data_IF_507114114940
#
_entry.id   IF_507114114940
#
_cell.length_a   1.000
_cell.length_b   1.000
_cell.length_c   1.000
_cell.angle_alpha   90.00
_cell.angle_beta   90.00
_cell.angle_gamma   90.00
#
_symmetry.space_group_name_H-M   'P 1'
#
loop_
_entity.id
_entity.type
_entity.pdbx_description
1 polymer ?
#
# COMPACT_ATOMS: atom_id res chain seq x y z
N UNK A 1 81.63 40.88 38.56
CA UNK A 1 79.90 40.75 38.65
C UNK A 1 79.58 41.10 37.01
N UNK A 2 78.61 40.43 36.19
CA UNK A 2 78.16 40.07 35.46
C UNK A 2 77.19 39.37 35.06
N UNK A 3 75.94 39.38 35.23
CA UNK A 3 74.75 38.43 35.19
C UNK A 3 73.90 38.76 34.10
N UNK A 4 74.32 37.39 33.10
CA UNK A 4 73.51 37.30 32.01
C UNK A 4 72.04 36.63 32.02
N UNK A 5 71.56 37.74 31.90
CA UNK A 5 70.01 37.33 32.10
C UNK A 5 69.81 36.37 30.84
N UNK A 6 68.90 34.98 30.85
CA UNK A 6 68.47 34.22 29.41
C UNK A 6 67.19 34.42 29.27
N UNK A 7 66.65 35.01 28.47
CA UNK A 7 65.59 35.24 27.36
C UNK A 7 64.97 33.77 27.15
N UNK A 8 64.25 32.89 28.10
CA UNK A 8 63.16 32.06 27.23
C UNK A 8 62.43 32.61 26.08
N UNK A 9 62.36 31.79 24.97
CA UNK A 9 61.27 32.51 24.59
C UNK A 9 60.37 31.11 24.42
N UNK A 10 59.18 31.04 25.27
CA UNK A 10 58.43 30.22 24.94
C UNK A 10 57.59 30.10 23.43
N UNK A 11 57.65 29.20 23.14
CA UNK A 11 57.07 28.41 21.35
C UNK A 11 55.64 28.02 22.28
N UNK A 12 54.26 28.95 21.61
CA UNK A 12 53.39 29.10 21.77
C UNK A 12 52.57 28.22 20.33
N UNK A 13 52.59 26.50 20.78
CA UNK A 13 52.11 25.63 20.29
C UNK A 13 50.59 25.69 19.84
N UNK A 14 50.14 26.38 18.96
CA UNK A 14 48.87 26.25 18.83
C UNK A 14 48.48 24.80 18.51
N UNK A 15 47.53 23.97 19.24
CA UNK A 15 46.88 22.80 18.99
C UNK A 15 45.55 22.98 17.98
N UNK A 16 45.79 23.13 17.02
CA UNK A 16 44.70 23.38 16.02
C UNK A 16 43.75 21.65 16.11
N UNK A 17 42.64 21.94 17.43
CA UNK A 17 41.80 21.23 17.38
C UNK A 17 40.92 20.91 16.41
N UNK A 18 40.92 20.42 15.11
CA UNK A 18 40.21 19.63 14.28
C UNK A 18 39.04 19.35 15.16
N UNK A 19 38.25 20.04 15.09
CA UNK A 19 36.42 19.80 15.53
C UNK A 19 35.90 19.35 14.43
N UNK A 20 36.13 17.86 14.17
CA UNK A 20 35.49 17.14 13.41
C UNK A 20 33.96 17.15 13.80
N UNK A 21 33.00 18.31 13.08
CA UNK A 21 31.62 18.43 13.46
C UNK A 21 30.74 16.72 13.21
N UNK A 22 30.62 16.17 14.43
CA UNK A 22 29.78 15.00 13.85
C UNK A 22 28.48 15.06 13.24
N UNK A 23 28.70 15.53 11.94
CA UNK A 23 27.70 16.17 10.82
C UNK A 23 27.64 15.88 9.60
N UNK A 24 28.88 14.82 9.29
CA UNK A 24 29.19 14.29 7.80
C UNK A 24 29.37 12.66 8.11
N UNK A 25 28.91 11.85 8.97
CA UNK A 25 28.48 11.00 8.96
C UNK A 25 26.72 10.58 9.47
N UNK A 26 26.09 11.03 8.98
CA UNK A 26 24.95 10.37 8.65
C UNK A 26 25.09 9.93 7.07
N UNK A 27 25.15 8.58 6.86
CA UNK A 27 24.77 8.05 5.61
C UNK A 27 23.30 8.29 5.69
N UNK A 28 22.73 8.64 4.67
CA UNK A 28 21.52 9.47 4.37
C UNK A 28 20.55 8.02 4.91
N UNK A 29 19.23 7.83 5.26
CA UNK A 29 18.58 6.79 5.22
C UNK A 29 18.32 6.06 4.27
N UNK A 30 18.65 5.28 3.09
CA UNK A 30 18.27 5.47 1.67
C UNK A 30 17.05 5.05 1.72
N UNK A 31 15.96 5.90 0.67
CA UNK A 31 14.61 5.94 0.75
C UNK A 31 14.18 4.95 0.13
N UNK A 32 13.36 3.77 1.21
CA UNK A 32 12.70 2.70 0.35
C UNK A 32 12.18 2.92 -0.65
N UNK A 33 11.56 3.61 -1.25
CA UNK A 33 10.84 3.60 -1.79
C UNK A 33 12.12 3.35 -3.38
N UNK A 34 12.91 4.48 -3.23
CA UNK A 34 13.90 4.80 -4.29
C UNK A 34 14.63 3.17 -4.18
N UNK A 35 15.28 2.33 -3.10
CA UNK A 35 15.79 1.44 -3.45
C UNK A 35 14.78 0.55 -4.32
N UNK A 36 13.32 0.18 -3.89
CA UNK A 36 12.98 -0.78 -4.71
C UNK A 36 12.23 -0.48 -6.17
N UNK A 37 12.20 0.97 -6.41
CA UNK A 37 12.23 1.17 -7.63
C UNK A 37 13.37 1.17 -8.77
N UNK A 38 14.55 1.16 -8.12
CA UNK A 38 15.94 0.53 -8.94
C UNK A 38 15.73 -0.85 -9.22
N UNK A 39 15.30 -1.60 -8.15
CA UNK A 39 14.99 -3.01 -8.36
C UNK A 39 13.99 -3.50 -9.48
N UNK A 40 12.80 -2.97 -9.62
CA UNK A 40 12.16 -3.14 -10.39
C UNK A 40 12.85 -2.69 -11.97
N UNK A 41 12.81 -1.45 -11.81
CA UNK A 41 13.90 -1.15 -12.96
C UNK A 41 14.59 -1.76 -13.51
N UNK A 42 15.89 -2.36 -12.57
CA UNK A 42 16.67 -3.06 -12.99
C UNK A 42 15.94 -4.56 -14.03
N UNK A 43 15.06 -4.80 -13.00
CA UNK A 43 14.47 -6.36 -13.52
C UNK A 43 13.64 -6.41 -14.94
N UNK A 44 12.76 -4.98 -14.93
CA UNK A 44 12.00 -4.83 -16.25
C UNK A 44 13.00 -4.76 -17.78
N UNK A 45 14.54 -4.04 -17.21
CA UNK A 45 15.09 -4.32 -18.64
C UNK A 45 15.56 -5.45 -18.75
N UNK A 46 15.68 -6.79 -18.19
CA UNK A 46 16.08 -7.44 -18.61
C UNK A 46 14.84 -8.98 -18.78
N UNK A 47 14.28 -8.97 -17.98
CA UNK A 47 12.71 -9.30 -18.24
C UNK A 47 11.67 -8.82 -19.25
N UNK A 48 11.66 -7.58 -19.31
CA UNK A 48 10.67 -6.92 -19.87
C UNK A 48 9.24 -6.92 -19.05
N UNK A 49 9.15 -7.11 -18.37
CA UNK A 49 7.57 -7.17 -17.19
C UNK A 49 7.66 -6.01 -16.96
N UNK A 50 6.59 -5.16 -17.21
CA UNK A 50 6.70 -3.78 -16.87
C UNK A 50 7.13 -3.25 -15.01
N UNK A 51 7.45 -2.33 -14.96
CA UNK A 51 7.58 -1.75 -13.52
C UNK A 51 6.89 -2.00 -12.35
N UNK A 52 5.62 -1.39 -13.15
CA UNK A 52 4.57 -1.18 -12.38
C UNK A 52 4.12 -2.61 -11.78
N UNK A 53 3.75 -3.84 -12.68
CA UNK A 53 3.62 -5.23 -12.31
C UNK A 53 4.10 -5.63 -11.11
N UNK A 54 5.67 -5.80 -11.44
CA UNK A 54 6.56 -6.21 -10.21
C UNK A 54 6.29 -5.30 -8.91
N UNK A 55 5.92 -3.84 -8.89
CA UNK A 55 5.74 -3.49 -8.43
C UNK A 55 4.27 -3.58 -7.45
N UNK A 56 3.64 -3.67 -8.33
CA UNK A 56 1.94 -4.15 -8.06
C UNK A 56 2.26 -5.43 -6.84
N UNK A 57 2.48 -6.38 -8.08
CA UNK A 57 2.52 -7.71 -6.77
C UNK A 57 4.01 -7.64 -5.55
N UNK A 58 4.74 -6.80 -5.50
CA UNK A 58 5.94 -6.71 -4.30
C UNK A 58 5.16 -6.32 -3.14
N UNK A 59 3.91 -4.98 -3.68
CA UNK A 59 2.89 -4.09 -2.54
C UNK A 59 1.61 -5.13 -2.11
N UNK A 60 1.42 -6.13 -3.42
CA UNK A 60 0.44 -7.17 -2.53
C UNK A 60 0.33 -7.64 -1.48
N UNK A 61 2.08 -8.23 -2.16
CA UNK A 61 2.56 -9.70 -1.26
C UNK A 61 2.76 -8.86 0.49
N UNK A 62 3.25 -7.64 0.70
CA UNK A 62 3.58 -7.03 1.15
C UNK A 62 2.33 -7.02 2.54
N UNK A 63 1.04 -6.29 1.72
CA UNK A 63 0.30 -6.43 2.51
C UNK A 63 -0.49 -7.37 3.19
N UNK A 64 -0.38 -8.50 2.50
CA UNK A 64 -0.91 -10.15 3.01
C UNK A 64 -0.17 -10.37 3.83
N UNK A 65 1.31 -10.47 3.94
CA UNK A 65 2.71 -10.84 4.92
C UNK A 65 2.70 -9.94 6.24
N UNK A 66 2.35 -8.85 5.85
CA UNK A 66 2.02 -7.82 7.56
C UNK A 66 0.63 -8.37 8.28
N UNK A 67 -0.56 -8.91 7.80
CA UNK A 67 -1.19 -9.68 8.03
C UNK A 67 -1.56 -11.11 9.01
N UNK A 68 -1.38 -11.47 7.77
CA UNK A 68 -1.00 -12.88 7.92
C UNK A 68 -0.21 -13.57 8.89
N UNK A 69 -0.02 -14.55 9.96
CA UNK A 69 0.50 -15.04 11.25
C UNK A 69 1.19 -16.52 10.65
N UNK A 70 0.54 -16.86 9.82
CA UNK A 70 1.42 -18.28 9.08
C UNK A 70 2.47 -18.12 8.24
N UNK A 71 2.74 -16.78 7.50
CA UNK A 71 3.82 -15.74 6.24
C UNK A 71 4.99 -15.27 7.61
N UNK A 72 6.38 -15.56 6.95
CA UNK A 72 7.32 -14.74 7.66
C UNK A 72 7.17 -13.19 7.42
N UNK A 73 7.20 -12.27 8.45
CA UNK A 73 6.89 -10.75 7.99
C UNK A 73 8.14 -9.86 6.81
N UNK A 74 7.25 -9.45 6.46
CA UNK A 74 8.13 -8.43 5.28
C UNK A 74 9.16 -7.74 6.04
N UNK A 75 10.37 -7.73 5.91
CA UNK A 75 11.50 -7.39 6.99
C UNK A 75 12.51 -6.89 6.02
N UNK A 76 12.53 -7.16 4.47
CA UNK A 76 13.37 -6.77 3.26
C UNK A 76 12.58 -5.44 2.25
N UNK A 77 13.66 -5.57 1.39
CA UNK A 77 13.32 -4.56 0.33
C UNK A 77 12.05 -4.68 -0.48
N UNK A 78 12.27 -6.43 -0.83
CA UNK A 78 11.37 -7.14 -1.73
C UNK A 78 10.41 -7.99 -0.77
N UNK A 79 8.85 -8.07 -0.72
CA UNK A 79 7.89 -8.96 -0.31
C UNK A 79 7.47 -9.79 -0.98
N UNK A 80 8.29 -9.85 -1.94
CA UNK A 80 7.36 -11.48 -2.28
C UNK A 80 8.09 -12.68 -1.74
N UNK A 81 7.25 -13.51 -1.50
CA UNK A 81 6.99 -15.02 -0.46
C UNK A 81 7.28 -16.24 -1.74
N UNK A 82 7.91 -16.85 -2.06
CA UNK A 82 8.80 -17.79 -2.62
C UNK A 82 8.63 -19.09 -1.45
N UNK A 83 7.90 -20.16 -1.55
CA UNK A 83 7.72 -21.39 -0.49
C UNK A 83 9.34 -21.98 -0.37
N UNK A 84 9.78 -22.37 0.36
CA UNK A 84 11.92 -23.01 0.24
C UNK A 84 11.21 -24.37 -1.20
N UNK A 85 10.08 -24.69 -0.76
CA UNK A 85 10.01 -25.93 -2.01
C UNK A 85 9.30 -25.41 -2.93
N UNK A 86 9.13 -24.64 -3.56
CA UNK A 86 8.97 -23.47 -5.04
C UNK A 86 9.82 -23.17 -5.34
N UNK A 87 10.41 -22.69 -4.50
CA UNK A 87 12.14 -22.27 -4.57
C UNK A 87 13.09 -23.08 -5.22
N UNK A 88 13.77 -24.54 -4.74
CA UNK A 88 14.58 -25.51 -4.95
C UNK A 88 13.74 -26.93 -5.77
N UNK A 89 12.20 -26.27 -5.59
CA UNK A 89 11.98 -27.74 -6.33
C UNK A 89 11.24 -28.56 -5.14
N UNK A 90 10.16 -29.15 -5.67
CA UNK A 90 9.23 -30.01 -4.77
C UNK A 90 10.21 -31.30 -4.76
N UNK A 91 10.86 -31.76 -5.19
CA UNK A 91 11.16 -32.96 -4.98
C UNK A 91 12.98 -32.73 -4.75
N UNK A 92 13.66 -31.77 -4.51
CA UNK A 92 14.76 -31.60 -3.93
C UNK A 92 14.59 -31.91 -2.55
N UNK A 93 15.68 -32.85 -1.60
CA UNK A 93 15.88 -33.04 -0.41
C UNK A 93 16.36 -31.55 0.16
N UNK A 94 16.85 -30.60 -0.49
CA UNK A 94 17.84 -29.50 0.31
C UNK A 94 17.19 -28.21 -0.11
N UNK A 95 16.20 -27.65 0.84
CA UNK A 95 15.42 -26.58 0.82
C UNK A 95 16.23 -25.43 1.03
N UNK A 96 17.39 -25.52 1.42
CA UNK A 96 18.45 -23.89 0.68
C UNK A 96 19.39 -24.26 0.30
N UNK A 97 18.93 -25.15 -1.04
CA UNK A 97 19.93 -25.05 -1.87
C UNK A 97 20.13 -23.42 -2.48
N UNK A 98 21.55 -22.88 -3.17
CA UNK A 98 21.63 -22.03 -3.60
C UNK A 98 22.02 -22.01 -5.39
N UNK A 99 22.72 -23.44 -5.28
CA UNK A 99 23.52 -23.72 -6.93
C UNK A 99 22.06 -23.33 -7.97
N UNK A 100 22.31 -22.67 -8.85
CA UNK A 100 21.26 -22.24 -9.99
C UNK A 100 20.78 -23.88 -11.13
N UNK A 101 22.17 -24.78 -10.97
CA UNK A 101 21.97 -25.74 -12.04
C UNK A 101 21.14 -26.66 -11.11
N UNK A 102 21.46 -26.82 -9.63
CA UNK A 102 20.85 -28.33 -8.79
C UNK A 102 19.20 -27.93 -9.29
N UNK A 103 18.93 -26.27 -8.51
CA UNK A 103 17.43 -26.00 -8.47
C UNK A 103 17.02 -26.17 -9.71
N UNK A 104 17.81 -25.94 -10.81
CA UNK A 104 16.84 -25.90 -11.92
C UNK A 104 16.78 -27.79 -12.64
N UNK A 105 17.70 -28.28 -12.19
CA UNK A 105 17.44 -30.07 -12.09
C UNK A 105 16.01 -30.42 -11.31
N UNK A 106 15.82 -29.95 -10.33
CA UNK A 106 14.53 -30.10 -9.68
C UNK A 106 13.52 -29.38 -10.33
N UNK A 107 13.60 -28.92 -10.83
CA UNK A 107 12.46 -27.53 -11.57
C UNK A 107 11.89 -26.83 -10.86
N UNK A 108 12.86 -26.52 -9.97
CA UNK A 108 12.79 -25.16 -8.86
C UNK A 108 12.81 -23.70 -10.06
N UNK A 109 11.66 -22.42 -8.86
CA UNK A 109 11.32 -21.85 -9.55
C UNK A 109 13.27 -20.35 -9.25
N UNK A 110 13.86 -20.80 -8.73
CA UNK A 110 15.04 -20.18 -7.70
C UNK A 110 16.35 -20.03 -9.00
N UNK A 111 16.39 -19.02 -9.94
CA UNK A 111 17.39 -18.46 -10.51
C UNK A 111 18.54 -17.18 -9.80
N UNK A 112 19.28 -17.17 -10.17
CA UNK A 112 20.31 -16.26 -10.41
C UNK A 112 20.02 -14.58 -11.06
N UNK A 113 19.52 -14.43 -9.92
CA UNK A 113 18.73 -12.77 -10.60
C UNK A 113 19.98 -11.41 -10.85
N UNK A 114 21.17 -11.50 -10.29
CA UNK A 114 21.63 -10.45 -9.73
C UNK A 114 23.23 -10.72 -10.43
N UNK A 115 23.82 -11.79 -10.69
CA UNK A 115 24.90 -12.58 -11.50
C UNK A 115 25.99 -12.84 -10.38
N UNK A 116 25.55 -13.35 -8.99
CA UNK A 116 26.95 -13.46 -8.16
C UNK A 116 27.32 -15.21 -8.10
N UNK A 117 26.64 -15.92 -8.79
CA UNK A 117 26.34 -17.24 -8.89
C UNK A 117 25.03 -18.19 -8.28
N UNK A 118 24.63 -17.58 -7.23
CA UNK A 118 23.91 -18.34 -6.65
C UNK A 118 22.36 -17.98 -7.28
N UNK A 119 21.33 -18.49 -6.79
CA UNK A 119 19.86 -18.44 -6.59
C UNK A 119 19.66 -18.26 -4.78
N UNK A 120 19.55 -17.30 -4.25
CA UNK A 120 19.30 -17.13 -3.18
C UNK A 120 17.70 -16.55 -2.59
N UNK A 121 17.15 -17.11 -1.79
CA UNK A 121 15.93 -16.35 -1.09
C UNK A 121 16.01 -15.16 -0.08
N UNK A 122 17.64 -15.15 0.24
CA UNK A 122 18.09 -14.26 0.83
C UNK A 122 18.26 -13.19 -0.16
N UNK A 123 18.43 -13.34 -1.38
CA UNK A 123 18.92 -11.81 -2.26
C UNK A 123 17.30 -10.72 -2.71
N UNK A 124 17.18 -9.80 -2.47
CA UNK A 124 16.14 -9.21 -3.27
C UNK A 124 16.20 -9.61 -4.49
N UNK A 125 17.14 -9.30 -5.25
CA UNK A 125 16.98 -9.42 -6.62
C UNK A 125 16.39 -10.56 -7.51
N UNK A 126 17.37 -11.66 -6.81
CA UNK A 126 17.10 -12.94 -7.02
C UNK A 126 15.44 -13.38 -6.93
N UNK A 127 14.57 -13.05 -6.15
CA UNK A 127 13.32 -13.73 -5.48
C UNK A 127 12.63 -12.46 -6.99
N UNK A 128 13.03 -11.32 -6.50
CA UNK A 128 12.57 -10.57 -7.81
C UNK A 128 12.38 -10.77 -9.33
N UNK A 129 13.76 -11.15 -9.80
CA UNK A 129 13.78 -11.48 -11.11
C UNK A 129 13.70 -13.18 -11.19
N UNK A 130 13.47 -14.22 -10.20
CA UNK A 130 12.76 -15.34 -10.43
C UNK A 130 11.20 -15.87 -10.36
N UNK A 131 10.24 -14.45 -9.69
CA UNK A 131 9.43 -14.19 -9.91
C UNK A 131 9.16 -13.64 -11.33
N UNK A 132 9.76 -12.42 -11.70
CA UNK A 132 9.50 -11.59 -13.31
C UNK A 132 9.87 -12.99 -14.17
N UNK A 133 10.83 -13.49 -14.02
CA UNK A 133 11.00 -14.88 -15.12
C UNK A 133 9.69 -15.89 -15.21
N UNK A 134 8.98 -16.32 -14.10
CA UNK A 134 7.97 -17.16 -14.10
C UNK A 134 6.71 -16.39 -15.13
N UNK A 135 6.55 -15.09 -14.92
CA UNK A 135 5.67 -14.27 -15.55
C UNK A 135 5.65 -14.19 -17.10
N UNK A 136 7.28 -14.18 -17.43
CA UNK A 136 7.73 -14.10 -18.58
C UNK A 136 7.31 -15.40 -19.57
N UNK A 137 7.09 -16.12 -18.79
CA UNK A 137 6.59 -17.86 -19.47
C UNK A 137 5.49 -17.60 -19.75
N UNK A 138 4.85 -16.51 -19.61
CA UNK A 138 3.64 -16.64 -20.00
C UNK A 138 3.05 -15.55 -21.01
N UNK A 139 4.57 -14.60 -20.60
CA UNK A 139 4.15 -13.42 -21.66
C UNK A 139 4.01 -11.87 -21.12
N UNK A 140 4.53 -10.81 -21.51
CA UNK A 140 4.38 -9.29 -20.74
C UNK A 140 3.54 -8.42 -20.95
N UNK A 141 2.73 -8.87 -22.03
CA UNK A 141 1.08 -8.19 -21.78
C UNK A 141 -0.12 -8.17 -20.75
N UNK A 142 -0.29 -7.43 -21.08
CA UNK A 142 -1.73 -7.67 -19.76
C UNK A 142 -2.55 -8.58 -19.32
N UNK A 143 -2.73 -9.56 -20.56
CA UNK A 143 -3.62 -10.61 -20.28
C UNK A 143 -2.97 -12.00 -19.68
N UNK A 144 -1.91 -11.98 -21.09
CA UNK A 144 -0.81 -13.08 -20.58
C UNK A 144 -0.10 -12.90 -19.08
N UNK A 145 0.33 -11.83 -18.23
CA UNK A 145 0.47 -11.72 -16.98
C UNK A 145 -1.03 -12.25 -15.65
N UNK A 146 -1.83 -11.84 -16.27
CA UNK A 146 -2.97 -11.93 -15.55
C UNK A 146 -2.99 -13.66 -15.36
N UNK A 147 -2.92 -14.13 -16.46
CA UNK A 147 -3.04 -15.43 -16.76
C UNK A 147 -2.02 -16.63 -15.48
N UNK A 148 -0.53 -16.01 -15.51
CA UNK A 148 0.37 -16.12 -14.55
C UNK A 148 0.22 -15.75 -13.24
N UNK A 149 -0.27 -14.78 -13.04
CA UNK A 149 -0.84 -14.47 -11.51
C UNK A 149 -2.20 -14.81 -11.48
N UNK A 150 -2.91 -15.84 -11.67
CA UNK A 150 -3.80 -16.85 -11.88
C UNK A 150 -3.44 -17.72 -11.25
N UNK A 151 -2.53 -18.33 -12.18
CA UNK A 151 -1.49 -19.44 -11.97
C UNK A 151 -0.94 -19.82 -10.87
N UNK A 152 -0.46 -18.32 -10.08
CA UNK A 152 0.45 -18.78 -9.21
C UNK A 152 -0.62 -18.65 -7.79
N UNK A 153 -1.27 -17.90 -8.07
CA UNK A 153 -2.12 -17.47 -6.89
C UNK A 153 -3.98 -17.93 -6.51
N UNK A 154 -4.28 -18.71 -7.34
CA UNK A 154 -5.38 -19.65 -7.13
C UNK A 154 -6.40 -18.51 -7.35
N UNK A 155 -6.62 -17.22 -7.41
CA UNK A 155 -7.62 -16.64 -7.13
C UNK A 155 -7.30 -15.22 -7.49
N UNK A 156 -8.75 -15.09 -7.83
CA UNK A 156 -9.09 -13.66 -9.48
C UNK A 156 -9.42 -12.87 -8.63
N UNK A 157 -9.54 -12.62 -7.03
CA UNK A 157 -9.71 -10.95 -6.41
C UNK A 157 -8.06 -10.83 -6.24
N UNK A 158 -7.12 -11.89 -5.86
CA UNK A 158 -5.45 -11.05 -6.29
C UNK A 158 -5.38 -10.78 -7.26
N UNK A 159 -5.23 -11.08 -8.54
CA UNK A 159 -5.30 -11.12 -9.76
C UNK A 159 -6.00 -9.68 -9.61
N UNK A 160 -7.21 -9.31 -9.40
CA UNK A 160 -8.03 -8.09 -9.37
C UNK A 160 -6.87 -6.91 -8.84
N UNK A 161 -6.37 -7.17 -7.61
CA UNK A 161 -5.78 -5.95 -6.63
C UNK A 161 -4.64 -6.14 -7.44
N UNK A 162 -3.81 -6.92 -7.57
CA UNK A 162 -2.63 -6.78 -8.19
C UNK A 162 -2.72 -5.76 -9.78
N UNK A 163 -3.93 -5.86 -10.42
CA UNK A 163 -3.69 -5.55 -11.92
C UNK A 163 -4.39 -4.02 -11.46
N UNK A 164 -5.11 -3.45 -10.38
CA UNK A 164 -5.44 -2.14 -9.85
C UNK A 164 -4.27 -1.74 -9.16
N UNK A 165 -3.71 -2.25 -8.80
CA UNK A 165 -1.90 -1.61 -8.29
C UNK A 165 -1.14 -1.17 -9.53
N UNK A 166 -1.24 -1.93 -10.09
CA UNK A 166 -0.50 -1.88 -11.30
C UNK A 166 -0.75 -0.55 -12.20
N UNK A 167 -2.43 -0.69 -12.63
CA UNK A 167 -2.72 0.57 -13.06
C UNK A 167 -2.59 2.06 -12.24
N UNK A 168 -2.78 2.16 -11.08
CA UNK A 168 -2.29 3.43 -9.42
C UNK A 168 -0.60 3.44 -10.58
N UNK A 169 0.10 2.41 -10.25
CA UNK A 169 1.11 2.64 -10.23
C UNK A 169 2.06 3.30 -11.71
N UNK A 170 1.30 2.65 -13.12
CA UNK A 170 1.44 3.16 -14.33
C UNK A 170 1.10 4.87 -14.29
N UNK A 171 -0.06 4.95 -13.64
CA UNK A 171 -0.84 6.07 -13.85
C UNK A 171 -0.02 7.30 -13.21
N UNK A 172 0.26 6.80 -11.94
CA UNK A 172 1.17 8.19 -11.29
C UNK A 172 2.72 8.13 -11.23
N UNK A 173 3.49 6.92 -11.94
CA UNK A 173 4.75 6.99 -12.10
C UNK A 173 5.90 6.86 -11.01
N UNK A 174 4.82 6.58 -9.93
CA UNK A 174 5.67 6.17 -8.82
C UNK A 174 5.18 5.63 -7.59
N UNK A 175 5.38 5.27 -6.30
CA UNK A 175 5.22 3.97 -5.62
C UNK A 175 4.96 4.48 -4.10
N UNK A 176 5.30 5.90 -4.07
CA UNK A 176 5.44 6.62 -2.66
C UNK A 176 3.80 7.23 -2.42
N UNK A 177 2.71 6.61 -2.36
CA UNK A 177 1.41 6.60 -2.45
C UNK A 177 0.61 6.34 -1.62
N UNK A 178 1.69 7.03 -0.41
CA UNK A 178 0.64 6.95 1.34
C UNK A 178 -0.15 8.00 2.45
N UNK A 179 -0.10 9.12 1.01
CA UNK A 179 -1.01 10.38 1.52
C UNK A 179 -2.22 10.07 1.90
N UNK A 180 -3.02 10.11 2.37
CA UNK A 180 -4.73 10.42 3.47
C UNK A 180 -5.26 11.79 3.77
N UNK A 181 -6.49 11.63 3.57
CA UNK A 181 -6.86 13.16 3.83
C UNK A 181 -8.18 12.42 4.49
N UNK A 182 -9.25 13.01 5.44
CA UNK A 182 -9.87 13.37 5.84
C UNK A 182 -11.14 13.33 4.91
N UNK A 183 -12.09 12.16 4.55
CA UNK A 183 -13.12 11.82 3.62
C UNK A 183 -14.23 13.03 3.32
N UNK A 184 -14.30 14.02 4.16
CA UNK A 184 -15.20 15.55 4.07
C UNK A 184 -13.85 16.34 4.35
N UNK A 185 -14.14 17.66 3.55
CA UNK A 185 -13.36 19.29 3.98
C UNK A 185 -13.43 19.54 5.07
N UNK A 186 -12.72 19.54 6.08
CA UNK A 186 -11.90 19.89 7.47
C UNK A 186 -12.73 21.28 7.61
N UNK A 187 -13.17 22.15 6.83
CA UNK A 187 -13.85 23.22 7.04
C UNK A 187 -15.29 22.82 6.82
N UNK A 188 -15.99 21.81 7.01
CA UNK A 188 -17.53 21.80 6.64
C UNK A 188 -17.93 21.38 8.46
N UNK A 189 -18.76 21.90 8.45
CA UNK A 189 -19.66 21.13 9.74
C UNK A 189 -19.79 19.88 9.69
N UNK A 190 -18.86 19.31 10.74
CA UNK A 190 -19.13 17.42 11.22
C UNK A 190 -19.14 17.10 11.95
N UNK A 191 -19.54 16.43 12.70
CA UNK A 191 -19.41 15.61 14.08
C UNK A 191 -19.16 14.08 13.58
N UNK A 192 -18.50 13.56 14.45
CA UNK A 192 -18.35 11.45 14.24
C UNK A 192 -17.70 11.41 15.92
N UNK A 193 -17.75 9.87 16.08
CA UNK A 193 -17.30 9.24 17.09
C UNK A 193 -17.21 7.90 16.94
N UNK A 194 -16.03 7.50 17.96
CA UNK A 194 -16.46 5.60 17.38
C UNK A 194 -17.43 5.30 17.51
N UNK A 195 -17.87 4.66 16.45
CA UNK A 195 -19.49 3.73 16.64
C UNK A 195 -19.45 2.30 16.19
N UNK A 196 -18.26 1.67 16.36
CA UNK A 196 -17.71 0.57 15.97
C UNK A 196 -18.13 -0.18 16.55
N UNK A 197 -18.73 -1.47 16.00
CA UNK A 197 -19.73 -2.43 16.85
C UNK A 197 -21.07 -1.67 17.95
N UNK A 198 -21.32 -0.19 17.47
CA UNK A 198 -23.06 -0.36 17.51
C UNK A 198 -24.09 -1.41 17.27
N UNK A 199 -24.98 -1.70 17.59
CA UNK A 199 -25.60 -2.54 17.62
C UNK A 199 -27.00 -1.74 15.67
N UNK A 200 -27.31 -1.83 15.34
CA UNK A 200 -27.60 -1.72 13.92
C UNK A 200 -28.85 -3.27 14.08
N UNK A 201 -30.14 -2.82 14.62
CA UNK A 201 -31.41 -2.97 14.19
C UNK A 201 -32.10 -2.26 14.74
N UNK A 202 -33.69 -1.98 14.38
CA UNK A 202 -34.67 -2.64 14.58
C UNK A 202 -34.56 -3.96 14.82
N UNK A 203 -34.22 -4.97 15.57
CA UNK A 203 -34.61 -6.17 15.92
C UNK A 203 -33.56 -7.12 14.90
N UNK A 204 -32.18 -6.77 14.97
CA UNK A 204 -31.18 -7.63 14.67
C UNK A 204 -29.86 -7.83 15.16
N UNK A 205 -29.07 -8.92 14.93
CA UNK A 205 -27.86 -9.09 15.48
C UNK A 205 -26.71 -8.20 14.55
N UNK A 206 -27.16 -7.13 13.91
CA UNK A 206 -25.71 -6.86 13.17
C UNK A 206 -25.02 -5.80 13.99
N UNK A 207 -24.08 -5.95 13.73
CA UNK A 207 -23.03 -4.65 14.61
C UNK A 207 -22.72 -3.56 12.92
N UNK A 208 -22.15 -2.41 14.07
CA UNK A 208 -22.01 -1.39 12.75
C UNK A 208 -20.65 -1.55 12.72
N UNK A 209 -20.84 -1.98 10.99
CA UNK A 209 -18.98 -1.91 10.67
C UNK A 209 -18.44 -0.73 10.15
N UNK A 210 -18.81 0.86 10.99
CA UNK A 210 -17.86 1.85 9.90
C UNK A 210 -18.13 2.96 11.32
N UNK A 211 -18.23 4.14 10.73
CA UNK A 211 -18.22 4.98 11.58
C UNK A 211 -18.87 6.38 10.89
N UNK A 212 -19.99 6.78 11.38
CA UNK A 212 -20.88 7.57 10.68
C UNK A 212 -20.35 8.69 10.86
N UNK A 213 -20.28 9.95 9.74
CA UNK A 213 -19.46 11.18 10.01
C UNK A 213 -20.88 12.05 9.45
N UNK A 214 -21.29 12.22 10.97
CA UNK A 214 -22.85 13.88 10.34
C UNK A 214 -22.07 14.64 9.97
N UNK A 215 -22.44 15.04 8.90
CA UNK A 215 -21.93 16.19 8.01
C UNK A 215 -23.65 16.90 6.98
N UNK A 216 -23.65 18.50 6.88
CA UNK A 216 -24.91 19.21 6.16
C UNK A 216 -24.86 17.99 4.79
N UNK A 217 -26.34 17.77 4.37
CA UNK A 217 -26.47 17.25 3.27
C UNK A 217 -25.74 18.18 1.92
N UNK A 218 -25.12 17.36 1.26
CA UNK A 218 -24.42 17.74 0.14
C UNK A 218 -22.90 18.36 0.66
N UNK A 219 -23.16 18.13 1.05
CA UNK A 219 -21.20 18.56 1.59
C UNK A 219 -20.18 17.21 1.22
N UNK A 220 -18.89 17.81 0.27
CA UNK A 220 -18.51 17.11 -0.42
C UNK A 220 -17.84 15.57 -0.07
N UNK A 221 -18.51 14.59 -0.03
CA UNK A 221 -17.00 13.14 -0.08
C UNK A 221 -15.74 13.48 -0.75
N UNK A 222 -14.70 13.27 0.16
CA UNK A 222 -13.17 12.88 -0.74
C UNK A 222 -13.38 11.42 -0.69
N UNK A 223 -12.19 11.01 -1.68
CA UNK A 223 -11.37 10.04 -1.54
C UNK A 223 -10.19 10.06 -0.37
N UNK A 224 -10.26 9.38 0.60
CA UNK A 224 -9.15 9.22 1.48
C UNK A 224 -8.31 8.77 1.12
N UNK A 225 -7.80 8.18 0.02
CA UNK A 225 -6.12 7.11 -0.55
C UNK A 225 -6.11 7.63 -1.85
N UNK A 226 -4.98 7.38 -2.09
CA UNK A 226 -5.09 6.77 -3.62
C UNK A 226 -5.55 5.42 -3.83
N UNK A 227 -6.19 4.99 -5.20
CA UNK A 227 -7.30 3.73 -5.50
C UNK A 227 -7.86 3.77 -6.48
N UNK A 228 -8.62 2.68 -6.36
CA UNK A 228 -9.54 2.56 -7.92
C UNK A 228 -11.02 2.10 -7.07
N UNK A 229 -11.57 2.96 -7.91
CA UNK A 229 -13.02 2.45 -7.63
C UNK A 229 -13.49 1.01 -8.28
N UNK A 230 -13.87 0.46 -7.15
CA UNK A 230 -14.54 -1.35 -7.31
C UNK A 230 -15.82 -1.51 -7.61
N UNK A 231 -16.22 -0.57 -6.97
CA UNK A 231 -18.33 0.02 -6.84
C UNK A 231 -18.31 1.16 -6.56
N UNK A 232 -19.87 1.31 -7.60
CA UNK A 232 -20.37 1.71 -7.99
C UNK A 232 -21.42 2.15 -8.17
N UNK A 233 -22.92 2.27 -6.82
CA UNK A 233 -24.21 2.11 -7.14
C UNK A 233 -25.22 2.53 -5.63
N UNK A 234 -26.00 1.28 -6.24
CA UNK A 234 -27.26 1.53 -4.98
C UNK A 234 -27.06 0.22 -4.37
N UNK A 235 -27.57 -0.22 -3.31
CA UNK A 235 -27.56 -1.15 -2.47
C UNK A 235 -28.65 -1.01 -1.16
N UNK A 236 -29.53 -1.50 -1.07
CA UNK A 236 -30.68 -1.68 0.01
C UNK A 236 -30.34 -0.46 1.04
N UNK A 237 -29.13 -1.13 1.97
CA UNK A 237 -28.71 -0.31 3.53
C UNK A 237 -27.96 0.85 2.93
N UNK A 238 -27.15 0.93 2.08
CA UNK A 238 -25.84 2.12 2.16
C UNK A 238 -26.52 3.09 1.13
N UNK A 239 -27.61 2.40 0.64
CA UNK A 239 -28.34 3.84 -0.79
C UNK A 239 -26.78 3.61 -1.56
N UNK A 240 -26.60 4.82 -1.88
CA UNK A 240 -26.18 5.44 -3.30
C UNK A 240 -24.43 4.96 -2.55
N UNK A 241 -23.61 4.14 -2.93
CA UNK A 241 -22.36 4.24 -2.75
C UNK A 241 -21.66 3.63 -3.30
N UNK A 242 -20.29 4.33 -2.72
CA UNK A 242 -18.73 4.01 -3.36
C UNK A 242 -18.03 3.42 -2.77
N UNK A 243 -17.54 1.84 -3.52
CA UNK A 243 -16.13 1.30 -2.74
C UNK A 243 -14.87 1.66 -3.50
N UNK A 244 -13.42 1.87 -2.58
CA UNK A 244 -12.46 2.34 -3.17
C UNK A 244 -11.03 1.67 -2.87
N UNK A 245 -10.80 0.59 -3.54
CA UNK A 245 -9.51 -0.38 -3.11
C UNK A 245 -8.14 0.83 -3.05
N UNK A 246 -7.40 1.16 -1.77
CA UNK A 246 -6.26 1.49 -1.72
C UNK A 246 -4.69 0.47 -1.96
N UNK A 247 -3.55 1.05 -2.58
CA UNK A 247 -2.63 -0.05 -2.20
C UNK A 247 -2.17 -0.45 -1.18
N UNK A 248 -3.04 -0.08 -0.35
CA UNK A 248 -2.55 -0.87 1.47
C UNK A 248 -3.51 -2.15 1.63
N UNK A 249 -4.42 -2.51 0.60
CA UNK A 249 -5.63 -3.17 0.48
C UNK A 249 -6.52 -3.06 1.29
N UNK A 250 -6.66 -1.67 1.34
CA UNK A 250 -7.81 -1.48 1.93
C UNK A 250 -8.77 -1.11 1.32
N UNK A 251 -10.54 -1.41 1.52
CA UNK A 251 -11.12 -1.18 0.89
C UNK A 251 -12.17 -0.29 1.65
N UNK A 252 -12.50 1.01 0.99
CA UNK A 252 -12.50 2.26 1.44
C UNK A 252 -14.24 2.02 1.55
N UNK A 253 -15.30 2.17 2.03
CA UNK A 253 -16.53 1.69 1.81
C UNK A 253 -17.58 3.36 2.12
N UNK A 254 -18.07 3.60 1.28
CA UNK A 254 -18.55 5.07 0.96
C UNK A 254 -20.22 5.22 0.75
N UNK A 255 -21.22 5.06 2.03
CA UNK A 255 -22.42 5.40 1.52
C UNK A 255 -23.44 6.69 2.14
N UNK A 256 -24.68 6.28 1.95
CA UNK A 256 -25.59 7.07 2.13
C UNK A 256 -25.43 8.08 1.33
N UNK A 257 -24.93 8.41 -0.17
CA UNK A 257 -24.55 9.21 -0.76
C UNK A 257 -25.98 10.11 -1.25
N UNK A 258 -25.65 10.96 -1.53
CA UNK A 258 -26.51 12.15 -2.49
C UNK A 258 -26.57 12.13 -3.82
N UNK A 259 -25.48 11.61 -4.13
CA UNK A 259 -25.33 11.11 -5.63
C UNK A 259 -23.82 11.23 -5.83
N UNK A 260 -23.39 11.15 -7.13
CA UNK A 260 -22.17 10.50 -7.42
C UNK A 260 -21.48 11.81 -7.95
N UNK A 261 -20.14 12.28 -8.24
CA UNK A 261 -19.35 13.12 -8.44
C UNK A 261 -19.58 13.38 -10.52
N UNK A 262 -19.30 13.92 -11.15
CA UNK A 262 -18.93 13.81 -12.22
C UNK A 262 -17.80 13.08 -12.31
N UNK A 263 -17.91 12.16 -13.56
CA UNK A 263 -16.81 11.52 -14.06
C UNK A 263 -16.55 10.31 -13.47
N UNK A 264 -17.27 9.98 -12.06
CA UNK A 264 -16.70 8.76 -10.85
C UNK A 264 -17.39 8.04 -11.36
N UNK A 265 -16.79 6.41 -11.74
CA UNK A 265 -17.59 5.24 -12.29
C UNK A 265 -16.72 3.86 -12.42
N UNK A 266 -17.05 2.96 -12.43
CA UNK A 266 -16.15 1.46 -11.71
C UNK A 266 -14.71 1.70 -12.74
N UNK A 267 -13.35 1.18 -11.92
CA UNK A 267 -12.18 1.52 -12.56
C UNK A 267 -11.55 2.77 -12.35
N UNK A 268 -12.40 3.59 -12.46
CA UNK A 268 -11.48 5.07 -11.91
C UNK A 268 -10.30 5.32 -10.90
N UNK A 269 -9.76 5.55 -11.34
CA UNK A 269 -8.43 6.04 -10.22
C UNK A 269 -8.62 7.38 -9.72
N UNK A 270 -8.56 7.63 -8.40
CA UNK A 270 -8.90 8.55 -7.41
C UNK A 270 -7.45 8.37 -6.98
N UNK A 271 -7.18 9.98 -6.32
CA UNK A 271 -6.34 10.67 -5.31
C UNK A 271 -7.12 10.92 -4.13
N UNK A 272 -6.10 11.31 -2.93
CA UNK A 272 -6.53 11.91 -1.94
C UNK A 272 -7.30 12.44 -1.93
N UNK A 273 -7.94 13.52 -1.93
CA UNK A 273 -8.96 14.82 -1.80
C UNK A 273 -10.20 14.78 -3.22
N UNK A 274 -9.91 14.12 -3.87
CA UNK A 274 -11.06 14.15 -5.05
C UNK A 274 -11.99 13.60 -4.66
N UNK A 275 -13.41 14.35 -4.95
CA UNK A 275 -14.62 14.74 -4.61
C UNK A 275 -15.14 13.15 -5.60
N UNK A 276 -15.48 12.41 -4.74
CA UNK A 276 -16.17 11.40 -5.18
C UNK A 276 -17.63 11.40 -5.08
N UNK A 277 -18.64 12.35 -4.21
CA UNK A 277 -19.98 12.27 -3.92
C UNK A 277 -20.02 13.53 -3.24
N UNK A 278 -21.59 13.30 -3.11
CA UNK A 278 -22.01 14.71 -1.47
C UNK A 278 -22.83 13.51 -0.20
N UNK A 279 -22.26 14.19 0.51
CA UNK A 279 -23.26 13.23 2.25
C UNK A 279 -24.77 13.54 1.39
N UNK A 280 -25.22 12.61 2.50
CA UNK A 280 -26.83 12.57 1.81
C UNK A 280 -27.44 11.52 2.83
N UNK A 281 -28.68 11.48 2.48
CA UNK A 281 -29.49 10.64 3.54
C UNK A 281 -30.00 9.63 2.79
N UNK A 282 -29.56 8.33 1.98
CA UNK A 282 -30.19 7.68 0.46
C UNK A 282 -29.84 6.30 1.90
N UNK A 283 -30.74 5.59 1.36
CA UNK A 283 -30.88 3.98 1.83
C UNK A 283 -31.77 3.29 2.55
N UNK A 284 -31.66 2.47 2.83
CA UNK A 284 -32.84 1.48 3.63
C UNK A 284 -33.85 1.11 3.17
N UNK A 285 -33.68 1.01 1.94
CA UNK A 285 -35.32 0.85 0.79
C UNK A 285 -35.29 0.36 -0.35
N UNK A 286 -35.66 0.71 -1.26
CA UNK A 286 -35.58 0.42 -2.60
C UNK A 286 -34.49 1.68 -3.66
N UNK A 287 -34.12 1.66 -5.11
CA UNK A 287 -33.71 2.29 -5.47
C UNK A 287 -34.15 3.73 -5.33
N UNK A 288 -33.32 5.00 -4.90
CA UNK A 288 -33.60 6.32 -4.84
C UNK A 288 -34.39 6.62 -3.07
N UNK A 289 -34.77 6.08 -2.33
CA UNK A 289 -34.88 6.03 -1.07
C UNK A 289 -34.01 7.11 -0.01
N UNK A 290 -34.57 8.39 0.30
CA UNK A 290 -33.72 9.08 0.78
C UNK A 290 -35.02 9.54 2.48
N UNK A 291 -33.94 10.46 3.63
CA UNK A 291 -34.68 11.48 4.14
C UNK A 291 -34.98 10.46 5.38
N UNK A 292 -34.63 8.91 5.61
CA UNK A 292 -35.34 8.35 6.63
C UNK A 292 -34.14 8.41 8.06
N UNK A 293 -33.35 9.40 7.97
CA UNK A 293 -32.16 9.27 8.90
C UNK A 293 -31.87 10.98 8.19
N UNK A 294 -31.07 11.28 9.68
CA UNK A 294 -30.46 12.57 9.24
C UNK A 294 -29.47 12.21 8.53
N UNK A 295 -28.62 13.43 7.56
CA UNK A 295 -27.39 12.90 6.29
C UNK A 295 -26.24 12.80 7.74
N UNK A 296 -25.58 12.11 7.24
CA UNK A 296 -24.14 11.78 7.16
C UNK A 296 -23.78 10.72 6.18
N UNK A 297 -22.27 10.39 6.08
CA UNK A 297 -21.67 9.41 5.67
C UNK A 297 -21.66 8.67 6.35
N UNK A 298 -21.56 7.33 6.32
CA UNK A 298 -21.22 6.33 6.78
C UNK A 298 -19.73 5.67 5.94
N UNK A 299 -18.95 5.58 6.90
CA UNK A 299 -17.56 5.16 6.36
C UNK A 299 -16.71 4.45 6.94
N UNK A 300 -16.56 3.20 5.88
CA UNK A 300 -16.61 1.62 6.43
C UNK A 300 -14.65 0.85 5.78
N UNK A 301 -14.18 0.43 6.89
CA UNK A 301 -12.91 0.15 5.72
C UNK A 301 -13.27 -1.98 6.25
N UNK A 302 -12.21 -2.45 5.42
CA UNK A 302 -12.15 -3.67 5.05
C UNK A 302 -11.09 -4.13 4.59
N UNK A 303 -9.76 -5.22 5.10
CA UNK A 303 -8.83 -5.96 4.56
C UNK A 303 -8.57 -7.17 4.42
N UNK A 304 -8.56 -7.30 3.03
CA UNK A 304 -8.58 -8.75 2.39
C UNK A 304 -6.65 -9.25 2.87
N UNK A 305 -6.94 -10.23 2.91
CA UNK A 305 -5.32 -11.22 3.23
C UNK A 305 -4.95 -12.54 2.74
N UNK A 306 -5.39 -12.28 1.14
CA UNK A 306 -5.34 -13.45 0.01
C UNK A 306 -6.18 -14.82 0.54
N UNK A 307 -6.95 -14.72 1.94
CA UNK A 307 -7.71 -15.73 1.85
C UNK A 307 -9.74 -15.14 2.29
N UNK A 308 -9.45 -14.57 3.23
CA UNK A 308 -10.73 -13.35 3.59
C UNK A 308 -10.62 -11.97 3.64
N UNK A 309 -11.50 -11.39 3.32
CA UNK A 309 -11.78 -10.18 3.55
C UNK A 309 -12.61 -9.72 5.08
N UNK A 310 -12.50 -8.93 5.84
CA UNK A 310 -12.77 -8.95 7.39
C UNK A 310 -13.08 -6.87 7.25
N UNK A 311 -14.03 -6.41 7.84
CA UNK A 311 -14.00 -4.92 8.65
C UNK A 311 -13.48 -4.77 9.93
N UNK A 312 -12.86 -3.06 9.85
CA UNK A 312 -12.04 -2.98 11.09
C UNK A 312 -12.52 -1.86 11.21
N UNK A 313 -12.26 -1.34 12.47
CA UNK A 313 -12.67 0.30 13.17
C UNK A 313 -12.15 1.48 12.30
N UNK A 314 -12.79 2.15 11.40
CA UNK A 314 -11.77 3.04 11.26
C UNK A 314 -11.80 4.02 11.60
N UNK A 315 -12.32 4.37 12.84
CA UNK A 315 -12.39 5.72 13.60
C UNK A 315 -10.59 5.98 13.91
N UNK A 316 -9.92 5.19 14.73
CA UNK A 316 -8.49 5.63 14.54
C UNK A 316 -7.82 5.99 13.56
N UNK A 317 -7.80 5.30 11.93
CA UNK A 317 -7.54 6.35 10.68
C UNK A 317 -7.99 7.55 10.65
N UNK A 318 -9.89 7.57 10.77
CA UNK A 318 -10.15 8.71 10.60
C UNK A 318 -9.34 9.95 11.32
N UNK A 319 -9.29 9.72 13.10
CA UNK A 319 -8.95 10.57 13.80
C UNK A 319 -7.24 10.92 13.03
N UNK A 320 -6.43 10.27 12.80
CA UNK A 320 -5.07 10.14 12.38
C UNK A 320 -4.90 10.94 11.13
N UNK A 321 -5.86 10.81 9.76
CA UNK A 321 -6.19 11.05 8.66
C UNK A 321 -5.82 13.23 9.08
N UNK A 322 -7.46 13.30 10.05
CA UNK A 322 -7.47 15.01 10.14
C UNK A 322 -6.31 15.48 10.84
N UNK A 323 -5.47 15.13 11.78
CA UNK A 323 -4.56 15.52 12.06
C UNK A 323 -3.40 15.63 10.87
N UNK A 324 -3.43 14.67 10.30
CA UNK A 324 -2.34 14.44 9.37
C UNK A 324 -2.41 15.58 8.22
N UNK A 325 -4.01 16.05 8.05
CA UNK A 325 -4.12 16.87 6.98
C UNK A 325 -4.30 18.06 7.24
N UNK A 326 -4.84 18.71 8.56
CA UNK A 326 -4.47 19.67 9.77
C UNK A 326 -2.89 20.48 9.34
N UNK A 327 -2.35 19.34 9.38
CA UNK A 327 -1.00 19.23 9.89
C UNK A 327 -0.27 20.10 8.63
N UNK A 328 -0.76 19.15 7.58
CA UNK A 328 0.19 19.61 6.08
C UNK A 328 -0.78 21.19 5.32
N UNK A 329 -1.74 21.39 5.72
CA UNK A 329 -2.28 22.87 5.62
C UNK A 329 -1.40 23.57 6.17
N UNK A 330 -0.77 23.66 7.13
CA UNK A 330 -0.15 24.80 7.84
C UNK A 330 1.29 24.77 7.17
N UNK A 331 1.78 23.64 6.26
CA UNK A 331 3.10 23.64 5.94
C UNK A 331 3.00 24.56 4.52
N UNK A 332 1.81 25.02 4.22
CA UNK A 332 1.85 25.69 3.09
C UNK A 332 1.64 27.23 3.59
#
# INVERSE_FOLDING_TARGET
MTVRTFLIFGTLVFFFSSFFSARDVCAAESNPYEERMKLYKKVETVTHIPWYYLAAIDQYERNVRMVRRDLPKPDRAISIYIPPEVWVGLTNPNLEEEDPAIIQFFQGMGVDGDGDGKASLKSDEDVLYAFANYLLSYGVDHDNIKIGLWNYYHRDRTVGSIASYAKIYRHFGRIDLDTNVFPVPLNSNHSYRSTWGDARGWGGRRIHEGTDIFADYGVPVRATSYGIVEIKGWNKYGGWRIGIRDINNNYHYYAHLSGFAKGIEKGKIVEPGMVIGGVGSSGYGPPGTSGKFPPHLHYGMYKDNGKTEWSFDPYPHLVKWKRMERASLKKK
#
